data_IF_596416084551
#
_entry.id   IF_596416084551
#
_cell.length_a   1.000
_cell.length_b   1.000
_cell.length_c   1.000
_cell.angle_alpha   90.00
_cell.angle_beta   90.00
_cell.angle_gamma   90.00
#
_symmetry.space_group_name_H-M   'P 1'
#
loop_
_entity.id
_entity.type
_entity.pdbx_description
1 polymer ?
#
# COMPACT_ATOMS: atom_id res chain seq x y z
N UNK A 1 -23.83 -37.25 -10.09
CA UNK A 1 -24.74 -36.42 -9.19
C UNK A 1 -24.48 -35.17 -8.79
N UNK A 2 -24.98 -34.30 -10.05
CA UNK A 2 -25.10 -33.19 -9.90
C UNK A 2 -25.93 -32.66 -9.49
N UNK A 3 -25.40 -31.35 -8.36
CA UNK A 3 -26.09 -31.11 -6.91
C UNK A 3 -27.06 -29.94 -8.00
N UNK A 4 -28.19 -29.93 -7.95
CA UNK A 4 -29.22 -28.89 -8.22
C UNK A 4 -28.72 -27.86 -6.79
N UNK A 5 -28.26 -26.72 -7.00
CA UNK A 5 -28.65 -25.90 -6.11
C UNK A 5 -29.91 -24.81 -6.63
N UNK A 6 -30.65 -24.47 -4.89
CA UNK A 6 -31.72 -23.81 -5.11
C UNK A 6 -31.67 -22.09 -5.83
N UNK A 7 -33.05 -21.49 -6.28
CA UNK A 7 -32.55 -20.24 -7.11
C UNK A 7 -32.63 -19.41 -5.89
N UNK A 8 -31.66 -18.40 -5.64
CA UNK A 8 -31.07 -17.55 -4.92
C UNK A 8 -29.86 -17.83 -4.20
N UNK A 9 -29.09 -18.88 -4.15
CA UNK A 9 -27.94 -19.07 -3.79
C UNK A 9 -26.76 -18.59 -4.88
N UNK A 10 -25.75 -17.54 -4.62
CA UNK A 10 -25.01 -16.79 -5.07
C UNK A 10 -23.88 -17.27 -4.92
N UNK A 11 -23.13 -17.97 -6.02
CA UNK A 11 -21.73 -18.75 -5.88
C UNK A 11 -20.30 -17.18 -5.42
N UNK A 12 -21.08 -15.97 -5.50
CA UNK A 12 -20.21 -15.10 -5.03
C UNK A 12 -20.16 -15.15 -3.29
N UNK A 13 -21.14 -15.57 -2.97
CA UNK A 13 -20.96 -15.68 -1.28
C UNK A 13 -20.10 -16.70 -0.79
N UNK A 14 -20.44 -17.80 -1.63
CA UNK A 14 -19.47 -18.99 -1.44
C UNK A 14 -18.15 -18.82 -1.35
N UNK A 15 -17.57 -18.11 -2.60
CA UNK A 15 -16.21 -17.38 -3.47
C UNK A 15 -15.35 -16.70 -2.33
N UNK A 16 -16.72 -15.58 -1.70
CA UNK A 16 -15.81 -14.83 -0.71
C UNK A 16 -15.81 -15.91 0.62
N UNK A 17 -16.82 -16.25 1.06
CA UNK A 17 -16.08 -16.93 2.62
C UNK A 17 -14.97 -17.83 2.23
N UNK A 18 -14.64 -18.41 1.04
CA UNK A 18 -13.64 -19.35 1.32
C UNK A 18 -12.45 -18.35 1.12
N UNK A 19 -12.46 -17.21 0.23
CA UNK A 19 -11.34 -16.48 0.43
C UNK A 19 -10.96 -15.81 1.38
N UNK A 20 -11.96 -15.60 2.29
CA UNK A 20 -11.56 -14.95 3.41
C UNK A 20 -11.29 -15.55 4.39
N UNK A 21 -11.41 -16.95 4.77
CA UNK A 21 -10.77 -18.10 4.79
C UNK A 21 -9.58 -18.67 4.85
N UNK A 22 -9.18 -18.70 3.35
CA UNK A 22 -7.94 -18.58 2.94
C UNK A 22 -6.85 -18.04 3.86
N UNK A 23 -7.31 -16.48 3.14
CA UNK A 23 -6.33 -15.08 4.16
C UNK A 23 -6.52 -15.37 5.26
N UNK A 24 -7.48 -16.18 5.90
CA UNK A 24 -7.10 -16.13 7.40
C UNK A 24 -5.84 -17.32 7.79
N UNK A 25 -5.87 -18.34 7.14
CA UNK A 25 -5.69 -19.16 7.30
C UNK A 25 -3.87 -19.08 7.13
N UNK A 26 -3.30 -18.36 6.01
CA UNK A 26 -2.07 -17.96 5.06
C UNK A 26 -1.30 -16.98 6.18
N UNK A 27 -2.39 -15.64 6.57
CA UNK A 27 -1.61 -14.97 7.91
C UNK A 27 -1.10 -15.70 9.11
N UNK A 28 -2.00 -16.88 9.13
CA UNK A 28 -1.74 -17.57 10.90
C UNK A 28 -0.82 -18.56 10.50
N UNK A 29 -0.04 -18.77 9.15
CA UNK A 29 1.05 -19.99 9.13
C UNK A 29 2.27 -18.53 8.81
N UNK A 30 1.91 -17.63 8.54
CA UNK A 30 3.11 -16.57 8.34
C UNK A 30 3.49 -16.35 9.57
N UNK A 31 2.82 -15.52 10.50
CA UNK A 31 2.90 -15.63 11.81
C UNK A 31 3.85 -16.44 12.73
N UNK A 32 2.94 -17.95 12.39
CA UNK A 32 3.43 -19.08 12.84
C UNK A 32 4.98 -19.07 12.79
N UNK A 33 5.34 -19.16 11.66
CA UNK A 33 6.79 -19.58 10.83
C UNK A 33 7.42 -18.10 10.98
N UNK A 34 6.83 -17.03 11.08
CA UNK A 34 8.01 -15.95 11.90
C UNK A 34 8.33 -16.31 13.27
N UNK A 35 7.21 -16.10 13.78
CA UNK A 35 7.41 -16.72 15.72
C UNK A 35 8.37 -18.02 15.79
N UNK A 36 8.48 -18.55 14.64
CA UNK A 36 9.12 -20.04 14.89
C UNK A 36 10.85 -19.67 14.38
N UNK A 37 11.03 -18.66 13.33
CA UNK A 37 12.16 -18.12 13.07
C UNK A 37 12.76 -17.16 14.33
N UNK A 38 12.11 -16.34 14.31
CA UNK A 38 12.52 -15.35 15.25
C UNK A 38 13.03 -15.85 17.14
N UNK A 39 11.63 -16.61 17.07
CA UNK A 39 11.11 -17.42 18.69
C UNK A 39 10.92 -16.33 19.40
N UNK A 40 10.65 -15.40 18.64
CA UNK A 40 9.45 -14.46 19.31
C UNK A 40 7.87 -14.85 18.93
N UNK A 41 7.50 -15.25 20.44
CA UNK A 41 6.01 -15.56 19.86
C UNK A 41 4.89 -14.61 19.62
N UNK A 42 5.11 -13.62 19.88
CA UNK A 42 4.52 -12.05 19.55
C UNK A 42 4.87 -11.93 18.17
N UNK A 43 5.70 -12.40 17.87
CA UNK A 43 5.64 -11.39 16.31
C UNK A 43 4.79 -11.82 15.20
N UNK A 44 4.91 -10.46 14.39
CA UNK A 44 3.37 -10.29 13.80
C UNK A 44 4.24 -10.00 12.77
N UNK A 45 3.69 -10.44 11.37
CA UNK A 45 4.23 -9.65 9.67
C UNK A 45 3.76 -8.36 9.48
N UNK A 46 4.71 -7.71 9.30
CA UNK A 46 4.52 -6.16 8.82
C UNK A 46 4.70 -6.11 7.29
N UNK A 47 3.36 -5.02 6.84
CA UNK A 47 2.88 -4.95 5.50
C UNK A 47 3.64 -4.09 4.98
N UNK A 48 3.93 -3.07 5.60
CA UNK A 48 4.48 -1.70 5.30
C UNK A 48 6.24 -1.43 5.46
N UNK A 49 6.24 -1.29 4.19
CA UNK A 49 7.93 -1.19 4.20
C UNK A 49 8.65 -0.96 5.63
N UNK A 50 8.38 0.74 5.71
CA UNK A 50 9.55 0.79 7.07
C UNK A 50 8.73 -0.13 8.29
N UNK A 51 7.59 -0.66 8.52
CA UNK A 51 7.55 -1.27 9.94
C UNK A 51 8.08 -2.41 9.43
N UNK A 52 8.06 -3.26 7.87
CA UNK A 52 9.09 -4.55 7.73
C UNK A 52 10.50 -4.47 7.94
N UNK A 53 10.77 -3.17 7.76
CA UNK A 53 12.15 -3.18 7.63
C UNK A 53 12.65 -2.54 9.35
N UNK A 54 12.16 -1.94 9.88
CA UNK A 54 12.64 -1.90 11.36
C UNK A 54 12.06 -2.79 12.12
N UNK A 55 10.79 -3.82 12.13
CA UNK A 55 10.41 -4.58 13.13
C UNK A 55 10.68 -6.20 12.33
N UNK A 56 10.84 -5.82 11.40
CA UNK A 56 11.65 -7.89 11.06
C UNK A 56 12.85 -7.80 10.47
N UNK A 57 12.85 -7.12 9.16
CA UNK A 57 14.48 -7.11 8.81
C UNK A 57 15.15 -6.28 9.70
N UNK A 58 15.82 -5.71 10.25
CA UNK A 58 16.89 -5.17 11.32
C UNK A 58 16.29 -5.61 12.38
N UNK A 59 15.10 -6.09 12.80
CA UNK A 59 14.53 -6.26 14.92
C UNK A 59 14.85 -7.39 14.70
N UNK A 60 14.63 -8.37 13.65
CA UNK A 60 14.52 -9.93 13.96
C UNK A 60 16.02 -10.58 13.37
N UNK A 61 16.63 -9.91 12.34
CA UNK A 61 17.17 -10.19 11.05
C UNK A 61 16.89 -11.68 10.38
N UNK A 62 15.44 -11.01 10.23
CA UNK A 62 14.62 -11.81 8.95
C UNK A 62 14.63 -11.20 7.60
N UNK A 63 14.87 -11.78 6.80
CA UNK A 63 14.28 -11.44 4.98
C UNK A 63 13.34 -11.94 4.91
N UNK A 64 11.91 -12.01 3.69
CA UNK A 64 10.89 -12.08 3.46
C UNK A 64 11.21 -12.40 2.15
N UNK A 65 11.57 -13.60 1.43
CA UNK A 65 11.38 -13.95 -0.32
C UNK A 65 9.79 -13.34 -0.59
N UNK A 66 10.13 -12.70 -1.44
CA UNK A 66 8.20 -12.04 -1.59
C UNK A 66 8.95 -12.30 -3.93
N UNK A 67 7.45 -12.44 -4.36
CA UNK A 67 7.82 -12.86 -5.64
C UNK A 67 7.58 -11.44 -6.32
N UNK A 68 8.70 -11.32 -7.38
CA UNK A 68 8.82 -9.72 -8.20
C UNK A 68 7.10 -9.08 -9.10
N UNK A 69 6.55 -10.51 -9.17
CA UNK A 69 5.11 -9.70 -9.97
C UNK A 69 4.18 -9.87 -8.99
N UNK A 70 4.25 -9.51 -8.02
CA UNK A 70 2.78 -9.43 -7.09
C UNK A 70 3.26 -8.37 -6.06
N UNK A 71 2.57 -7.24 -5.84
CA UNK A 71 2.98 -6.13 -4.61
C UNK A 71 3.09 -6.47 -3.08
N UNK A 72 4.01 -6.33 -2.88
CA UNK A 72 4.42 -6.36 -1.36
C UNK A 72 3.18 -5.41 -0.84
N UNK A 73 2.11 -6.18 0.27
CA UNK A 73 1.04 -5.71 0.39
C UNK A 73 0.23 -6.87 1.20
N UNK A 74 -0.61 -6.01 2.03
CA UNK A 74 -1.20 -6.50 3.44
C UNK A 74 -2.37 -7.76 1.98
N UNK A 75 -2.56 -8.96 2.50
CA UNK A 75 -3.36 -9.71 2.19
C UNK A 75 -4.48 -9.21 2.05
N UNK A 76 -4.98 -8.24 2.35
CA UNK A 76 -6.68 -7.94 2.66
C UNK A 76 -6.50 -6.94 1.24
N UNK A 77 -6.02 -6.42 0.70
CA UNK A 77 -5.09 -5.50 -0.34
C UNK A 77 -5.27 -6.46 -2.06
N UNK A 78 -5.10 -7.82 -1.57
CA UNK A 78 -5.28 -9.03 -2.76
C UNK A 78 -6.06 -9.43 -2.74
N UNK A 79 -7.58 -8.78 -3.40
CA UNK A 79 -8.68 -9.25 -4.04
C UNK A 79 -8.72 -10.13 -5.33
N UNK A 80 -9.67 -11.71 -4.74
CA UNK A 80 -9.96 -12.12 -5.65
C UNK A 80 -9.64 -13.97 -5.42
N UNK A 81 -10.26 -14.91 -5.30
CA UNK A 81 -10.24 -16.13 -5.01
C UNK A 81 -9.01 -16.50 -4.99
N UNK A 82 -8.93 -16.89 -6.71
CA UNK A 82 -7.42 -17.30 -7.40
C UNK A 82 -6.53 -16.10 -7.14
N UNK A 83 -6.58 -15.65 -6.75
CA UNK A 83 -5.23 -14.59 -6.19
C UNK A 83 -4.38 -14.94 -4.95
N UNK A 84 -5.90 -14.99 -4.32
CA UNK A 84 -5.05 -15.62 -2.41
C UNK A 84 -5.03 -16.96 -2.56
N UNK A 85 -5.38 -17.87 -3.76
CA UNK A 85 -4.82 -19.43 -3.69
C UNK A 85 -3.71 -19.31 -4.17
N UNK A 86 -3.44 -18.79 -5.70
CA UNK A 86 -1.83 -18.46 -5.83
C UNK A 86 -1.38 -18.39 -4.73
N UNK A 87 -1.30 -17.19 -4.15
CA UNK A 87 -0.27 -16.93 -3.21
C UNK A 87 -0.07 -18.23 -2.18
N UNK A 88 -1.17 -18.61 -1.65
CA UNK A 88 -1.04 -19.88 -0.44
C UNK A 88 -0.45 -20.75 -1.05
N UNK A 89 -0.30 -21.43 -2.19
CA UNK A 89 0.37 -22.24 -2.90
C UNK A 89 1.49 -21.83 -3.00
N UNK A 90 2.26 -20.30 -3.92
CA UNK A 90 3.53 -19.61 -3.52
C UNK A 90 4.03 -20.13 -1.98
N UNK A 91 3.19 -20.13 -1.04
CA UNK A 91 3.84 -19.94 0.33
C UNK A 91 4.10 -21.64 0.72
N UNK A 92 2.82 -22.72 0.26
CA UNK A 92 3.17 -23.75 0.88
C UNK A 92 4.53 -24.07 -0.20
N UNK A 93 4.74 -24.23 -1.56
CA UNK A 93 5.83 -24.62 -2.09
C UNK A 93 6.54 -23.91 -1.76
N UNK A 94 7.43 -22.88 -0.79
CA UNK A 94 8.23 -22.57 -0.35
C UNK A 94 8.81 -21.25 -1.54
N UNK A 95 8.58 -20.59 -2.41
CA UNK A 95 8.45 -19.75 -3.33
C UNK A 95 8.61 -18.55 -2.57
N UNK A 96 7.67 -18.42 -1.88
CA UNK A 96 8.12 -16.93 -1.30
C UNK A 96 7.77 -17.98 0.62
N UNK A 97 8.77 -17.57 1.17
CA UNK A 97 9.36 -17.99 2.65
C UNK A 97 10.14 -16.60 3.34
N UNK A 98 10.22 -17.31 4.94
CA UNK A 98 11.39 -16.37 5.44
C UNK A 98 12.96 -17.07 5.18
N UNK A 99 14.04 -16.22 5.21
CA UNK A 99 15.55 -16.88 5.31
C UNK A 99 16.14 -15.65 6.58
N UNK A 100 17.09 -16.09 7.17
CA UNK A 100 17.59 -14.77 8.15
C UNK A 100 18.34 -14.17 6.92
N UNK A 101 18.97 -13.16 7.66
CA UNK A 101 19.67 -11.86 6.72
C UNK A 101 21.01 -12.20 6.96
N UNK A 102 21.86 -12.07 5.72
CA UNK A 102 23.37 -11.74 5.54
C UNK A 102 23.74 -10.75 5.99
N UNK A 103 25.29 -10.60 6.41
CA UNK A 103 25.72 -9.34 6.78
C UNK A 103 25.59 -8.50 5.63
N UNK A 104 25.70 -8.35 4.87
CA UNK A 104 25.92 -7.83 3.55
C UNK A 104 24.71 -7.32 2.95
N UNK A 105 23.79 -8.41 3.08
CA UNK A 105 22.41 -7.53 2.82
C UNK A 105 21.84 -6.54 4.22
N UNK A 106 22.65 -6.44 5.08
CA UNK A 106 21.82 -5.50 6.24
C UNK A 106 22.54 -4.37 5.67
N UNK A 107 23.96 -4.33 5.37
CA UNK A 107 24.60 -3.25 5.17
C UNK A 107 24.31 -2.05 3.97
N UNK A 108 23.70 -3.51 3.19
CA UNK A 108 23.45 -2.72 1.64
C UNK A 108 21.61 -2.17 2.06
N UNK A 109 21.01 -2.48 2.88
CA UNK A 109 20.12 -2.07 3.57
C UNK A 109 20.16 -0.28 4.35
N UNK A 110 21.31 -0.76 4.98
CA UNK A 110 21.42 0.66 5.42
C UNK A 110 21.91 1.84 4.69
N UNK A 111 22.53 1.36 3.21
CA UNK A 111 23.04 2.52 2.21
C UNK A 111 21.80 2.79 1.35
N UNK A 112 20.47 1.80 1.57
CA UNK A 112 19.38 2.06 0.11
C UNK A 112 18.44 1.07 1.18
N UNK A 113 17.50 1.44 1.69
CA UNK A 113 16.28 1.14 2.73
C UNK A 113 15.28 0.33 1.53
N UNK A 114 15.20 0.73 0.30
CA UNK A 114 14.73 -0.16 -0.90
C UNK A 114 14.49 -1.08 -1.29
N UNK A 115 16.27 -1.05 -1.18
CA UNK A 115 17.18 -2.77 -1.62
C UNK A 115 16.65 -3.66 -0.88
N UNK A 116 15.92 -3.47 0.40
CA UNK A 116 15.46 -4.70 1.63
C UNK A 116 13.96 -5.34 1.11
N UNK A 117 13.52 -4.05 0.16
CA UNK A 117 12.28 -4.43 0.28
C UNK A 117 11.82 -5.63 -0.02
N UNK A 118 10.94 -7.01 0.41
CA UNK A 118 10.50 -8.38 -0.34
C UNK A 118 10.21 -8.55 -1.61
N UNK A 119 9.38 -7.33 -2.57
CA UNK A 119 8.92 -6.92 -3.36
C UNK A 119 8.61 -5.12 -3.60
N UNK A 120 8.02 -5.43 -5.31
CA UNK A 120 7.43 -4.25 -5.67
C UNK A 120 6.38 -3.55 -4.94
N UNK A 121 7.02 -2.32 -4.48
CA UNK A 121 6.00 -1.47 -3.73
C UNK A 121 4.74 -0.61 -4.61
N UNK A 122 5.08 -0.98 -6.19
CA UNK A 122 4.17 -0.39 -6.96
C UNK A 122 4.67 -1.34 -8.11
N UNK A 123 3.18 -1.96 -9.30
CA UNK A 123 3.54 -2.48 -10.22
C UNK A 123 3.81 -1.79 -11.84
N UNK A 124 4.14 0.11 -11.48
CA UNK A 124 4.25 0.65 -12.36
C UNK A 124 2.89 1.90 -12.12
N UNK A 125 1.61 0.72 -11.83
CA UNK A 125 0.42 1.66 -11.78
C UNK A 125 0.62 2.73 -11.06
N UNK A 126 -0.24 3.81 -11.54
CA UNK A 126 -0.45 5.01 -10.55
C UNK A 126 -1.32 4.96 -9.06
N UNK A 127 -0.44 5.51 -8.28
CA UNK A 127 -0.94 5.25 -6.60
C UNK A 127 -2.49 5.48 -6.58
N UNK A 128 -3.22 4.46 -6.12
CA UNK A 128 -4.52 4.58 -5.73
C UNK A 128 -4.97 5.97 -4.81
N UNK A 129 -5.24 7.12 -5.10
CA UNK A 129 -4.98 8.06 -4.17
C UNK A 129 -6.55 8.46 -3.73
N UNK A 130 -7.72 7.47 -3.73
CA UNK A 130 -8.81 7.33 -3.22
C UNK A 130 -9.69 8.32 -4.35
N UNK A 131 -10.76 8.62 -3.95
CA UNK A 131 -11.54 9.79 -4.80
C UNK A 131 -11.44 10.91 -4.83
N UNK A 132 -11.64 11.85 -6.13
CA UNK A 132 -10.81 12.96 -6.25
C UNK A 132 -12.21 13.92 -5.41
N UNK A 133 -13.07 13.87 -5.13
CA UNK A 133 -14.10 14.40 -5.05
C UNK A 133 -14.77 14.33 -3.46
N UNK A 134 -13.50 13.87 -2.60
CA UNK A 134 -13.54 14.06 -1.07
C UNK A 134 -13.41 15.58 -0.55
N UNK A 135 -14.44 14.85 0.54
CA UNK A 135 -15.30 16.09 0.90
C UNK A 135 -16.26 17.32 -0.45
N UNK A 136 -16.17 16.89 -1.38
CA UNK A 136 -17.25 17.60 -1.97
C UNK A 136 -18.59 17.11 -1.90
N UNK A 137 -19.90 18.09 -2.22
CA UNK A 137 -20.77 18.02 -2.04
C UNK A 137 -21.42 16.87 -3.29
N UNK A 138 -22.25 15.83 -2.80
CA UNK A 138 -22.86 14.79 -3.73
C UNK A 138 -24.47 15.22 -3.58
N UNK A 139 -25.31 15.16 -5.00
CA UNK A 139 -26.67 15.09 -4.85
C UNK A 139 -27.31 14.03 -3.36
N UNK A 140 -28.35 14.55 -2.73
CA UNK A 140 -28.64 13.83 -1.77
C UNK A 140 -30.38 13.66 -2.18
N UNK A 141 -31.05 12.49 -2.98
CA UNK A 141 -32.44 12.50 -3.32
C UNK A 141 -33.36 12.60 -1.69
N UNK A 142 -32.62 12.63 -0.83
CA UNK A 142 -34.12 11.81 0.31
C UNK A 142 -33.41 13.68 1.21
N UNK A 143 -32.31 14.02 1.23
CA UNK A 143 -32.19 15.17 2.00
C UNK A 143 -32.38 16.61 1.94
N UNK A 144 -32.16 16.41 0.07
CA UNK A 144 -32.84 17.89 -0.41
C UNK A 144 -32.62 17.32 -1.87
N UNK A 145 -33.79 16.77 -1.49
CA UNK A 145 -34.76 16.70 -3.26
C UNK A 145 -34.48 17.49 -4.17
N UNK A 146 -34.75 18.93 -3.88
CA UNK A 146 -34.97 19.93 -4.71
C UNK A 146 -33.70 20.79 -5.09
N UNK A 147 -32.07 19.95 -4.69
CA UNK A 147 -30.93 20.33 -4.76
C UNK A 147 -31.03 22.11 -4.40
N UNK A 148 -31.35 22.15 -3.85
CA UNK A 148 -31.31 23.52 -3.24
C UNK A 148 -29.54 23.89 -2.83
N UNK A 149 -29.56 25.50 -2.51
CA UNK A 149 -27.94 25.87 -2.51
C UNK A 149 -27.78 25.70 -1.35
N UNK A 150 -27.29 25.12 -0.38
CA UNK A 150 -26.39 25.21 0.72
C UNK A 150 -25.78 26.33 1.87
N UNK A 151 -26.08 26.75 2.81
CA UNK A 151 -25.11 28.03 3.41
C UNK A 151 -23.75 27.98 2.85
N UNK A 152 -22.80 26.86 3.19
CA UNK A 152 -21.21 26.64 3.11
C UNK A 152 -21.39 26.07 1.58
N UNK A 153 -20.03 26.58 0.87
CA UNK A 153 -19.66 26.16 -0.55
C UNK A 153 -18.44 24.72 0.17
N UNK A 154 -18.81 23.55 -0.69
CA UNK A 154 -17.47 22.39 -0.35
C UNK A 154 -17.78 22.29 -1.78
N UNK A 155 -16.64 22.25 -2.47
CA UNK A 155 -16.35 21.95 -3.80
C UNK A 155 -15.06 20.67 -3.98
N UNK A 156 -14.89 20.65 -2.71
CA UNK A 156 -14.04 19.67 -2.07
C UNK A 156 -12.43 19.91 -2.13
N UNK A 157 -11.66 19.08 -2.44
CA UNK A 157 -10.27 19.33 -2.90
C UNK A 157 -9.87 20.77 -3.74
N UNK A 158 -8.98 21.52 -3.17
CA UNK A 158 -8.30 22.54 -3.68
C UNK A 158 -7.35 22.45 -4.75
N UNK A 159 -5.95 21.54 -4.20
CA UNK A 159 -5.04 20.88 -5.02
C UNK A 159 -5.75 19.91 -6.09
N UNK A 160 -4.58 19.90 -6.92
CA UNK A 160 -4.33 18.49 -7.55
C UNK A 160 -3.77 17.74 -6.34
N UNK A 161 -3.86 16.14 -6.91
CA UNK A 161 -3.14 15.02 -5.97
C UNK A 161 -2.04 14.60 -5.89
N UNK A 162 -1.36 15.20 -6.67
CA UNK A 162 0.21 14.91 -7.46
C UNK A 162 0.83 15.97 -7.85
N UNK A 163 1.56 16.65 -7.38
CA UNK A 163 2.56 17.80 -8.16
C UNK A 163 3.43 16.63 -9.14
N UNK A 164 3.18 17.28 -10.70
CA UNK A 164 4.25 16.88 -11.12
C UNK A 164 5.59 17.59 -11.49
N UNK A 165 6.66 16.00 -11.92
CA UNK A 165 8.08 17.08 -11.72
C UNK A 165 8.52 18.18 -12.19
N UNK A 166 7.43 18.55 -13.73
CA UNK A 166 7.62 19.97 -14.60
C UNK A 166 6.97 21.44 -13.55
N UNK A 167 6.25 20.24 -12.50
CA UNK A 167 5.19 21.62 -11.80
C UNK A 167 6.17 22.18 -10.69
N UNK A 168 6.92 21.33 -9.87
CA UNK A 168 7.77 21.39 -8.61
C UNK A 168 8.57 22.12 -9.63
N UNK A 169 9.50 21.46 -10.77
CA UNK A 169 10.95 22.17 -10.86
C UNK A 169 10.38 24.12 -11.45
N UNK A 170 9.31 24.16 -11.96
CA UNK A 170 8.82 25.36 -12.57
C UNK A 170 8.70 26.40 -11.14
N UNK A 171 8.30 26.15 -10.04
CA UNK A 171 7.68 26.13 -8.47
C UNK A 171 9.12 26.72 -8.16
N UNK A 172 10.34 25.63 -8.10
CA UNK A 172 11.28 26.12 -7.73
C UNK A 172 12.42 27.48 -8.32
N UNK A 173 12.06 26.99 -9.71
CA UNK A 173 12.61 28.29 -10.63
C UNK A 173 12.04 29.14 -10.51
N UNK A 174 10.78 29.72 -10.07
CA UNK A 174 10.51 30.59 -9.36
C UNK A 174 10.71 30.82 -8.16
N UNK A 175 10.72 30.61 -7.25
CA UNK A 175 11.85 30.98 -6.24
C UNK A 175 12.91 31.12 -5.96
N UNK A 176 13.54 30.87 -6.82
CA UNK A 176 14.73 31.44 -7.59
C UNK A 176 14.97 32.80 -7.98
N UNK A 177 14.30 32.91 -8.42
CA UNK A 177 14.10 34.53 -8.84
C UNK A 177 13.61 35.09 -7.94
N UNK A 178 12.80 34.66 -7.39
CA UNK A 178 12.06 35.67 -6.09
C UNK A 178 13.53 35.63 -5.15
N UNK A 179 14.25 35.10 -4.86
CA UNK A 179 15.14 35.37 -4.07
C UNK A 179 16.19 35.85 -4.69
N UNK A 180 16.73 36.18 -5.95
CA UNK A 180 17.81 36.79 -6.73
C UNK A 180 17.00 38.05 -6.93
N UNK A 181 16.18 38.70 -7.29
CA UNK A 181 14.89 39.90 -7.15
C UNK A 181 15.71 40.94 -5.67
N UNK A 182 15.07 39.62 -4.56
CA UNK A 182 15.32 40.36 -3.00
C UNK A 182 16.70 40.89 -2.93
N UNK A 183 18.00 39.92 -3.40
CA UNK A 183 18.95 39.90 -2.99
C UNK A 183 19.90 41.01 -4.06
N UNK A 184 19.04 41.36 -4.94
CA UNK A 184 19.51 42.49 -6.10
C UNK A 184 18.96 43.89 -5.31
N UNK A 185 17.53 43.90 -4.51
CA UNK A 185 16.81 44.81 -4.35
C UNK A 185 17.76 44.86 -2.86
N UNK A 186 18.68 44.17 -1.73
CA UNK A 186 19.02 44.84 -0.63
C UNK A 186 20.57 45.10 -0.93
N UNK A 187 20.99 44.83 -2.48
CA UNK A 187 22.40 45.59 -2.62
C UNK A 187 22.27 47.11 -3.34
N UNK A 188 21.05 47.57 -3.97
CA UNK A 188 20.72 48.95 -4.20
C UNK A 188 20.52 49.91 -3.30
N UNK A 189 20.25 49.08 -1.76
CA UNK A 189 19.88 50.03 -0.69
C UNK A 189 21.20 49.95 0.27
N UNK A 190 22.64 49.87 -0.60
CA UNK A 190 23.70 50.26 0.24
C UNK A 190 24.02 51.55 -0.55
#
# INVERSE_FOLDING_TARGET
MTGCQLLGQTLRGQYARREMMLRSQLRQSINAELARISGCSTARMRWSLQEYLDEIFFGLDIRFAWVRYLLFANLSKHTGLARIMHITTLWNTGVIYFARITPEECEAALRDPLSAAPGPLHLGLPEWYGRSDIKARRYRPITNPLGLPYKYERNGPKSAKTVSDEAEAAAEAEVREAKERMLEAQLEDF
#
